data_IF_243747132966
#
_entry.id   IF_243747132966
#
_cell.length_a   1.000
_cell.length_b   1.000
_cell.length_c   1.000
_cell.angle_alpha   90.00
_cell.angle_beta   90.00
_cell.angle_gamma   90.00
#
_symmetry.space_group_name_H-M   'P 1'
#
loop_
_entity.id
_entity.type
_entity.pdbx_description
1 polymer ?
#
# COMPACT_ATOMS: atom_id res chain seq x y z
N UNK A 1 21.26 -12.61 15.62
CA UNK A 1 22.17 -11.41 16.14
C UNK A 1 22.09 -10.85 17.37
N UNK A 2 23.31 -10.79 18.11
CA UNK A 2 23.65 -10.94 19.08
C UNK A 2 23.77 -9.08 19.04
N UNK A 3 23.29 -8.19 19.47
CA UNK A 3 23.87 -6.62 19.27
C UNK A 3 24.29 -6.47 20.47
N UNK A 4 25.89 -5.75 20.58
CA UNK A 4 26.81 -6.09 21.26
C UNK A 4 27.28 -4.23 21.38
N UNK A 5 27.97 -3.64 22.37
CA UNK A 5 28.34 -2.27 22.31
C UNK A 5 28.91 -1.67 21.34
N UNK A 6 29.47 -2.42 20.32
CA UNK A 6 30.27 -1.71 19.57
C UNK A 6 29.63 -1.42 18.12
N UNK A 7 28.41 -1.88 18.46
CA UNK A 7 27.29 -1.90 17.07
C UNK A 7 26.83 -0.67 16.52
N UNK A 8 27.32 0.80 15.64
CA UNK A 8 27.01 1.76 15.04
C UNK A 8 26.60 1.10 13.70
N UNK A 9 25.42 1.74 13.29
CA UNK A 9 24.89 2.27 11.68
C UNK A 9 23.97 3.10 11.95
N UNK A 10 23.85 3.20 10.73
CA UNK A 10 22.44 4.21 10.04
C UNK A 10 21.60 3.60 9.56
N UNK A 11 20.86 3.19 9.83
CA UNK A 11 19.27 2.71 9.05
C UNK A 11 18.77 3.76 9.19
N UNK A 12 18.34 4.24 7.24
CA UNK A 12 17.13 4.99 6.28
C UNK A 12 15.96 3.95 6.06
N UNK A 13 15.18 3.91 5.78
CA UNK A 13 13.57 3.47 4.86
C UNK A 13 13.16 4.62 4.76
N UNK A 14 13.10 4.88 3.65
CA UNK A 14 12.61 6.15 2.91
C UNK A 14 11.24 5.82 2.32
N UNK A 15 11.12 4.50 2.47
CA UNK A 15 9.54 3.80 1.80
C UNK A 15 8.54 4.55 3.78
N UNK A 16 7.65 5.38 3.52
CA UNK A 16 7.24 5.42 4.55
C UNK A 16 5.87 3.96 4.46
N UNK A 17 5.98 3.60 5.94
CA UNK A 17 4.92 2.38 6.41
C UNK A 17 3.84 2.79 7.07
N UNK A 18 2.62 2.64 6.78
CA UNK A 18 1.32 2.14 7.16
C UNK A 18 1.18 1.31 8.15
N UNK A 19 0.89 1.14 9.29
CA UNK A 19 0.62 0.21 9.64
C UNK A 19 -0.37 -0.23 10.79
N UNK A 20 -0.96 -1.32 10.94
CA UNK A 20 -2.39 -1.15 11.71
C UNK A 20 -3.72 -2.04 11.25
N UNK A 21 -4.32 -2.32 12.54
CA UNK A 21 -5.54 -2.89 11.54
C UNK A 21 -6.28 -2.12 10.94
N UNK A 22 -6.69 -2.56 9.72
CA UNK A 22 -7.40 -1.30 8.89
C UNK A 22 -7.02 -0.15 8.05
N UNK A 23 -5.43 -0.04 8.31
CA UNK A 23 -4.77 0.87 7.79
C UNK A 23 -4.29 0.99 6.24
N UNK A 24 -5.50 0.03 5.43
CA UNK A 24 -6.06 0.29 4.21
C UNK A 24 -7.04 1.30 3.92
N UNK A 25 -7.68 1.90 5.07
CA UNK A 25 -8.74 3.08 5.17
C UNK A 25 -7.49 4.20 4.66
N UNK A 26 -6.32 4.56 5.12
CA UNK A 26 -5.32 5.20 4.93
C UNK A 26 -4.98 5.80 3.34
N UNK A 27 -5.34 4.56 2.46
CA UNK A 27 -4.31 4.74 1.14
C UNK A 27 -4.54 5.99 0.30
N UNK A 28 -6.24 6.47 0.24
CA UNK A 28 -6.38 7.98 -0.10
C UNK A 28 -5.77 8.35 0.50
N UNK A 29 -5.10 8.79 2.24
CA UNK A 29 -4.64 10.37 2.33
C UNK A 29 -3.55 9.72 1.89
N UNK A 30 -2.39 8.42 1.81
CA UNK A 30 -1.08 8.49 1.09
C UNK A 30 -1.17 8.92 -0.37
N UNK A 31 -2.10 8.82 -0.99
CA UNK A 31 -2.06 9.57 -2.67
C UNK A 31 -2.55 10.76 -2.62
N UNK A 32 -2.81 11.61 -1.32
CA UNK A 32 -2.97 12.84 -1.27
C UNK A 32 -1.50 13.54 -0.43
N UNK A 33 -0.65 12.46 0.37
CA UNK A 33 0.01 13.10 0.68
C UNK A 33 1.57 13.03 -0.45
N UNK A 34 1.33 12.39 -1.40
CA UNK A 34 2.21 12.11 -2.24
C UNK A 34 1.81 13.35 -3.32
N UNK A 35 0.76 13.80 -3.54
CA UNK A 35 0.41 14.86 -4.25
C UNK A 35 -0.15 14.52 -5.70
N UNK A 36 -0.94 13.17 -5.45
CA UNK A 36 -1.17 12.46 -6.27
C UNK A 36 -2.43 12.40 -6.97
N UNK A 37 -3.35 12.46 -7.62
CA UNK A 37 -4.76 12.58 -7.93
C UNK A 37 -5.42 11.48 -8.56
N UNK A 38 -4.81 10.34 -9.35
CA UNK A 38 -5.17 9.57 -9.94
C UNK A 38 -4.62 8.10 -9.78
N UNK A 39 -5.02 6.98 -9.14
CA UNK A 39 -4.08 5.75 -8.62
C UNK A 39 -5.03 4.58 -9.43
N UNK A 40 -3.90 3.86 -10.13
CA UNK A 40 -4.43 2.63 -10.63
C UNK A 40 -4.19 1.52 -10.05
N UNK A 41 -5.30 0.53 -9.77
CA UNK A 41 -4.50 -1.02 -8.78
C UNK A 41 -4.01 -1.71 -10.21
N UNK A 42 -3.07 -2.43 -9.46
CA UNK A 42 -2.49 -3.87 -10.16
C UNK A 42 -2.44 -5.13 -8.57
N UNK A 43 -3.05 -6.20 -9.33
CA UNK A 43 -3.54 -7.06 -8.86
C UNK A 43 -3.84 -8.05 -9.66
N UNK A 44 -3.77 -9.58 -8.79
CA UNK A 44 -3.95 -10.62 -9.63
C UNK A 44 -5.52 -10.68 -9.27
N UNK A 45 -5.70 -12.23 -9.98
CA UNK A 45 -7.24 -12.68 -9.83
C UNK A 45 -7.57 -12.90 -8.41
N UNK A 46 -6.35 -13.67 -7.56
CA UNK A 46 -6.87 -14.46 -6.40
C UNK A 46 -7.25 -13.57 -5.43
N UNK A 47 -6.31 -12.12 -5.35
CA UNK A 47 -6.54 -11.21 -4.52
C UNK A 47 -7.95 -10.33 -4.79
N UNK A 48 -8.50 -10.32 -6.28
CA UNK A 48 -9.89 -9.96 -5.94
C UNK A 48 -10.45 -10.78 -5.99
N UNK A 49 -10.94 -11.91 -6.02
CA UNK A 49 -11.42 -13.27 -5.84
C UNK A 49 -12.03 -13.32 -4.61
N UNK A 50 -10.84 -13.02 -3.75
CA UNK A 50 -11.01 -12.99 -2.05
C UNK A 50 -11.59 -12.00 -1.71
N UNK A 51 -12.41 -11.18 -2.34
CA UNK A 51 -12.62 -9.74 -1.83
C UNK A 51 -11.78 -8.85 -1.14
N UNK A 52 -10.66 -8.60 -1.24
CA UNK A 52 -9.30 -7.92 -0.75
C UNK A 52 -9.64 -6.84 -1.45
N UNK A 53 -9.39 -6.40 -2.40
CA UNK A 53 -9.91 -5.35 -3.27
C UNK A 53 -10.56 -4.09 -3.02
N UNK A 54 -11.74 -4.47 -2.83
CA UNK A 54 -13.38 -3.76 -2.57
C UNK A 54 -12.68 -2.58 -1.43
N UNK A 55 -12.02 -2.75 -0.07
CA UNK A 55 -11.43 -2.56 0.37
C UNK A 55 -10.90 -1.00 -0.19
N UNK A 56 -9.76 -1.04 -1.25
CA UNK A 56 -9.04 -0.44 -1.39
C UNK A 56 -9.61 0.25 -2.52
N UNK A 57 -10.52 -0.03 -3.20
CA UNK A 57 -11.43 0.94 -3.97
C UNK A 57 -12.28 1.77 -3.31
N UNK A 58 -12.48 1.68 -2.29
CA UNK A 58 -13.30 2.21 -1.18
C UNK A 58 -12.59 3.46 -0.27
N UNK A 59 -11.27 3.18 -0.22
CA UNK A 59 -10.48 4.17 0.56
C UNK A 59 -10.03 5.15 -0.65
N UNK A 60 -9.63 4.54 -2.01
CA UNK A 60 -9.82 5.26 -3.19
C UNK A 60 -10.39 6.49 -3.73
N UNK A 61 -11.96 5.69 -3.52
CA UNK A 61 -12.48 6.54 -4.03
C UNK A 61 -12.55 7.32 -5.49
N UNK A 62 -12.77 9.04 -5.43
CA UNK A 62 -12.56 9.34 -6.72
C UNK A 62 -11.51 9.53 -7.14
N UNK A 63 -10.03 8.65 -6.57
CA UNK A 63 -8.71 8.64 -6.78
C UNK A 63 -8.61 7.63 -7.81
N UNK A 64 -9.79 6.53 -7.83
CA UNK A 64 -9.43 5.25 -8.36
C UNK A 64 -9.59 5.69 -9.92
N UNK A 65 -8.73 5.51 -10.78
CA UNK A 65 -8.85 5.38 -12.36
C UNK A 65 -8.49 4.17 -12.99
N UNK A 66 -8.73 3.04 -12.43
CA UNK A 66 -8.87 1.37 -13.65
C UNK A 66 -8.13 0.72 -12.48
N UNK A 67 -8.13 -0.32 -12.96
CA UNK A 67 -7.55 -1.58 -12.59
C UNK A 67 -6.91 -2.72 -13.30
N UNK A 68 -5.54 -3.36 -13.16
CA UNK A 68 -5.66 -4.50 -13.57
C UNK A 68 -5.35 -5.86 -13.07
N UNK A 69 -6.20 -6.60 -13.33
CA UNK A 69 -6.32 -7.99 -12.18
C UNK A 69 -6.09 -9.10 -12.87
N UNK A 70 -5.15 -8.93 -14.01
CA UNK A 70 -4.42 -10.18 -14.54
C UNK A 70 -3.05 -10.69 -14.68
N UNK A 71 -2.51 -10.26 -13.58
CA UNK A 71 -1.33 -10.39 -12.72
C UNK A 71 -1.23 -12.03 -13.13
N UNK A 72 0.23 -12.36 -13.39
CA UNK A 72 0.03 -14.21 -13.26
C UNK A 72 0.52 -14.20 -11.55
N UNK A 73 -0.04 -15.21 -11.06
CA UNK A 73 -0.19 -15.53 -9.54
C UNK A 73 1.25 -16.77 -9.50
#
# INVERSE_FOLDING_TARGET
>A
MAYDTDLAFIYRNYTRVVFGVNSVNDTGSEVDYLKCSRAFIVTDKGVKEAGLVEKVEKALGSRLVGMFDECPQ
#
